data_IF_160517479675
#
_entry.id   IF_160517479675
#
_cell.length_a   1.000
_cell.length_b   1.000
_cell.length_c   1.000
_cell.angle_alpha   90.00
_cell.angle_beta   90.00
_cell.angle_gamma   90.00
#
_symmetry.space_group_name_H-M   'P 1'
#
loop_
_entity.id
_entity.type
_entity.pdbx_description
1 polymer ?
#
# COMPACT_ATOMS: atom_id res chain seq x y z
N UNK A 1 -21.09 4.26 -11.40
CA UNK A 1 -20.51 3.02 -11.97
C UNK A 1 -19.05 2.96 -11.82
N UNK A 2 -18.36 3.80 -12.12
CA UNK A 2 -16.78 4.21 -12.09
C UNK A 2 -16.18 3.99 -10.46
N UNK A 3 -16.72 4.71 -9.71
CA UNK A 3 -16.90 4.50 -7.87
C UNK A 3 -16.78 2.73 -7.86
N UNK A 4 -17.74 2.26 -8.07
CA UNK A 4 -18.61 0.81 -8.10
C UNK A 4 -16.74 -0.17 -8.36
N UNK A 5 -16.78 0.21 -9.64
CA UNK A 5 -16.08 -0.26 -10.44
C UNK A 5 -14.10 -0.20 -9.98
N UNK A 6 -14.10 0.74 -9.89
CA UNK A 6 -12.49 1.05 -8.93
C UNK A 6 -12.50 0.41 -7.89
N UNK A 7 -13.60 0.40 -6.66
CA UNK A 7 -13.74 -0.24 -5.43
C UNK A 7 -13.56 -1.40 -5.79
N UNK A 8 -14.23 -2.90 -6.46
CA UNK A 8 -13.99 -3.75 -6.44
C UNK A 8 -12.77 -4.47 -7.02
N UNK A 9 -12.19 -3.08 -8.29
CA UNK A 9 -10.52 -3.29 -8.74
C UNK A 9 -9.67 -3.37 -7.18
N UNK A 10 -9.96 -2.61 -6.58
CA UNK A 10 -9.19 -2.01 -5.41
C UNK A 10 -8.97 -3.19 -4.43
N UNK A 11 -10.48 -4.29 -4.11
CA UNK A 11 -10.76 -5.35 -3.26
C UNK A 11 -10.08 -6.79 -3.84
N UNK A 12 -10.42 -6.74 -5.55
CA UNK A 12 -9.20 -7.77 -6.39
C UNK A 12 -7.81 -7.73 -5.42
N UNK A 13 -7.77 -6.16 -6.10
CA UNK A 13 -5.52 -5.98 -5.83
C UNK A 13 -5.66 -6.39 -4.23
N UNK A 14 -6.09 -6.08 -2.99
CA UNK A 14 -5.93 -6.36 -1.49
C UNK A 14 -6.03 -8.40 -1.68
N UNK A 15 -7.19 -8.40 -2.34
CA UNK A 15 -7.06 -10.25 -2.23
C UNK A 15 -5.82 -11.08 -2.99
N UNK A 16 -5.59 -10.39 -3.79
CA UNK A 16 -4.00 -10.81 -4.39
C UNK A 16 -3.44 -10.67 -3.63
N UNK A 17 -2.97 -9.56 -3.33
CA UNK A 17 -1.90 -9.19 -1.95
C UNK A 17 -2.23 -10.15 -1.00
N UNK A 18 -3.25 -10.65 -0.28
CA UNK A 18 -3.22 -10.83 0.74
C UNK A 18 -3.06 -12.78 0.66
N UNK A 19 -3.62 -12.97 -0.55
CA UNK A 19 -3.16 -14.54 -1.31
C UNK A 19 -1.45 -14.60 -1.71
N UNK A 20 -0.93 -13.91 -2.08
CA UNK A 20 0.80 -13.60 -2.38
C UNK A 20 0.88 -13.69 -0.67
N UNK A 21 1.11 -12.85 0.00
CA UNK A 21 0.99 -12.87 1.50
C UNK A 21 1.18 -13.83 2.21
N UNK A 22 0.09 -15.01 2.13
CA UNK A 22 -0.08 -16.22 2.49
C UNK A 22 0.89 -17.39 2.00
N UNK A 23 0.91 -17.45 0.96
CA UNK A 23 1.77 -18.24 0.04
C UNK A 23 3.55 -17.75 0.18
N UNK A 24 3.81 -16.56 0.71
CA UNK A 24 5.04 -16.15 1.35
C UNK A 24 5.65 -16.49 2.51
N UNK A 25 4.51 -15.77 3.53
CA UNK A 25 4.68 -16.06 4.86
C UNK A 25 4.94 -17.80 5.36
N UNK A 26 4.04 -18.70 4.59
CA UNK A 26 3.69 -19.98 4.76
C UNK A 26 4.94 -20.37 4.62
N UNK A 27 6.02 -20.57 3.40
CA UNK A 27 7.29 -20.19 3.10
C UNK A 27 8.09 -19.81 4.08
N UNK A 28 8.20 -18.46 4.56
CA UNK A 28 9.05 -17.90 5.27
C UNK A 28 9.19 -18.31 6.66
N UNK A 29 8.01 -18.28 7.35
CA UNK A 29 7.23 -19.05 8.57
C UNK A 29 7.69 -19.90 8.94
N UNK A 30 7.06 -20.97 8.55
CA UNK A 30 6.84 -22.51 8.28
C UNK A 30 7.77 -23.53 7.54
N UNK A 31 8.06 -23.01 6.51
CA UNK A 31 9.49 -24.01 5.70
C UNK A 31 8.33 -24.75 4.84
N UNK A 32 6.62 -24.63 4.46
CA UNK A 32 5.99 -25.26 3.67
C UNK A 32 5.35 -24.23 2.54
N UNK A 33 5.57 -25.26 1.61
CA UNK A 33 5.27 -24.96 0.32
C UNK A 33 4.14 -25.38 0.00
N UNK A 34 3.05 -24.39 -0.26
CA UNK A 34 1.41 -24.21 0.01
C UNK A 34 0.59 -24.03 -1.65
N UNK A 35 -0.05 -24.83 -1.72
CA UNK A 35 -0.60 -24.50 -3.23
C UNK A 35 -1.49 -23.15 -2.94
N UNK A 36 -1.52 -22.37 -4.26
CA UNK A 36 -1.58 -20.98 -4.75
C UNK A 36 -3.06 -21.06 -4.19
N UNK A 37 -3.92 -22.34 -4.62
CA UNK A 37 -5.11 -22.18 -4.68
C UNK A 37 -6.07 -22.54 -3.47
N UNK A 38 -5.45 -23.15 -2.57
CA UNK A 38 -5.37 -23.30 -1.29
C UNK A 38 -5.39 -22.25 -0.46
N UNK A 39 -4.51 -21.25 -0.83
CA UNK A 39 -4.38 -20.07 0.00
C UNK A 39 -4.95 -19.12 -0.36
N UNK A 40 -5.59 -19.00 -2.06
CA UNK A 40 -6.51 -18.47 -2.52
C UNK A 40 -8.10 -18.61 -2.00
N UNK A 41 -8.29 -19.44 -1.61
CA UNK A 41 -9.74 -19.88 -1.20
C UNK A 41 -10.07 -19.54 0.22
N UNK A 42 -8.49 -19.58 0.80
CA UNK A 42 -8.56 -19.23 2.63
C UNK A 42 -8.75 -17.79 2.52
N UNK A 43 -8.28 -17.08 1.46
CA UNK A 43 -7.93 -16.04 1.56
C UNK A 43 -9.36 -15.12 1.17
N UNK A 44 -9.90 -15.78 0.13
CA UNK A 44 -11.42 -15.71 -0.35
C UNK A 44 -12.63 -15.53 1.01
N UNK A 45 -12.19 -16.70 1.58
CA UNK A 45 -13.28 -17.77 2.89
C UNK A 45 -12.98 -16.62 4.20
N UNK A 46 -12.04 -16.66 4.52
CA UNK A 46 -11.39 -15.83 5.97
C UNK A 46 -11.01 -14.69 5.92
N UNK A 47 -9.97 -14.43 4.97
CA UNK A 47 -9.48 -12.60 4.96
C UNK A 47 -10.28 -11.74 4.74
N UNK A 48 -11.59 -12.04 3.88
CA UNK A 48 -11.83 -11.44 2.88
C UNK A 48 -12.35 -10.23 3.11
N UNK A 49 -13.52 -10.11 4.97
CA UNK A 49 -13.55 -9.10 5.57
C UNK A 49 -12.29 -8.29 5.96
N UNK A 50 -11.34 -8.47 6.34
CA UNK A 50 -9.89 -7.78 6.31
C UNK A 50 -9.31 -7.22 5.26
N UNK A 51 -9.55 -7.70 4.06
CA UNK A 51 -9.18 -7.36 2.79
C UNK A 51 -9.91 -6.12 2.19
N UNK A 52 -11.40 -6.20 2.88
CA UNK A 52 -12.32 -5.27 1.96
C UNK A 52 -12.43 -3.86 3.16
N UNK A 53 -11.85 -4.23 4.51
CA UNK A 53 -11.79 -3.22 5.36
C UNK A 53 -10.22 -2.54 5.08
N UNK A 54 -9.44 -3.16 4.28
CA UNK A 54 -7.82 -2.73 3.89
C UNK A 54 -8.51 -1.94 2.85
N UNK A 55 -9.27 -2.30 1.99
CA UNK A 55 -9.55 -1.65 0.68
C UNK A 55 -10.16 -0.09 0.71
N UNK A 56 -10.96 -0.13 2.00
CA UNK A 56 -11.80 1.23 2.75
C UNK A 56 -10.39 1.84 3.22
N UNK A 57 -9.66 1.52 3.78
CA UNK A 57 -8.93 1.98 4.88
C UNK A 57 -7.93 2.99 4.48
N UNK A 58 -6.93 1.86 3.44
CA UNK A 58 -5.51 2.08 2.78
C UNK A 58 -5.70 3.59 1.90
N UNK A 59 -6.51 3.31 0.93
CA UNK A 59 -6.56 4.63 0.40
C UNK A 59 -7.33 5.66 0.56
N UNK A 60 -8.53 5.67 1.66
CA UNK A 60 -8.70 6.86 2.58
C UNK A 60 -7.58 7.13 3.21
N UNK A 61 -6.53 6.76 4.02
CA UNK A 61 -5.47 7.41 4.52
C UNK A 61 -4.56 8.20 3.35
N UNK A 62 -4.61 7.14 2.09
CA UNK A 62 -3.39 8.04 1.11
C UNK A 62 -4.56 9.83 0.63
N UNK A 63 -5.60 9.36 0.43
CA UNK A 63 -6.30 10.49 0.08
C UNK A 63 -6.60 11.55 1.24
N UNK A 64 -6.74 11.10 2.23
CA UNK A 64 -6.49 12.51 3.46
C UNK A 64 -4.79 12.80 3.93
N UNK A 65 -3.86 12.14 3.20
CA UNK A 65 -2.92 12.70 2.84
C UNK A 65 -2.65 14.38 2.23
N UNK A 66 -3.02 13.60 0.83
CA UNK A 66 -3.10 14.56 -0.16
C UNK A 66 -3.91 15.88 0.45
N UNK A 67 -5.17 15.25 0.57
CA UNK A 67 -5.73 16.86 1.26
C UNK A 67 -5.21 17.54 2.32
N UNK A 68 -4.54 16.91 3.67
CA UNK A 68 -3.93 17.59 4.44
C UNK A 68 -2.63 18.49 3.97
N UNK A 69 -1.82 18.25 2.74
CA UNK A 69 -1.17 18.46 2.35
C UNK A 69 -1.22 19.72 1.14
N UNK A 70 -2.44 19.52 0.71
CA UNK A 70 -3.22 20.79 0.13
C UNK A 70 -3.80 22.32 0.73
N UNK A 71 -4.60 21.48 2.37
CA UNK A 71 -4.98 22.28 3.38
C UNK A 71 -3.44 23.10 4.07
N UNK A 72 -2.29 22.51 3.86
CA UNK A 72 -1.09 23.15 4.19
C UNK A 72 -0.77 24.41 3.81
N UNK A 73 -1.05 23.83 2.39
CA UNK A 73 -0.77 24.99 1.23
C UNK A 73 -1.28 26.08 1.27
N UNK A 74 -2.72 25.87 1.80
CA UNK A 74 -3.94 27.06 1.57
C UNK A 74 -4.02 27.89 2.82
N UNK A 75 -2.42 28.24 3.75
CA UNK A 75 -2.57 29.42 4.71
C UNK A 75 -3.17 30.58 4.08
N UNK A 76 -4.00 30.76 5.18
CA UNK A 76 -4.77 32.34 4.84
C UNK A 76 -6.01 32.39 6.15
N UNK A 77 -6.25 33.18 6.74
CA UNK A 77 -6.41 33.43 8.20
C UNK A 77 -8.13 33.31 8.30
N UNK A 78 -8.68 32.08 8.03
CA UNK A 78 -9.92 31.77 7.96
C UNK A 78 -9.69 30.28 8.71
N UNK A 79 -10.18 31.28 10.58
CA UNK A 79 -10.54 30.40 12.25
C UNK A 79 -11.46 28.95 11.50
N UNK A 80 -12.58 29.08 10.94
CA UNK A 80 -13.10 28.15 10.95
C UNK A 80 -12.44 26.79 9.73
N UNK A 81 -11.66 27.03 9.19
CA UNK A 81 -10.93 26.28 8.25
C UNK A 81 -9.76 25.11 9.57
N UNK A 82 -9.52 26.17 10.58
CA UNK A 82 -8.47 25.61 11.62
C UNK A 82 -9.56 24.57 12.51
N UNK A 83 -10.36 24.54 12.89
CA UNK A 83 -11.23 23.39 13.16
C UNK A 83 -11.50 21.74 12.74
N UNK A 84 -12.30 22.38 11.41
CA UNK A 84 -12.50 21.14 10.77
C UNK A 84 -10.85 20.92 10.42
N UNK A 85 -9.99 21.54 9.99
CA UNK A 85 -8.63 20.82 10.24
C UNK A 85 -7.84 19.95 11.01
N UNK A 86 -8.28 20.34 12.32
CA UNK A 86 -8.02 19.48 13.76
C UNK A 86 -8.38 18.58 14.13
N UNK A 87 -10.19 18.42 13.49
CA UNK A 87 -10.85 17.55 13.12
C UNK A 87 -10.54 16.10 12.40
N UNK A 88 -10.38 16.65 11.38
CA UNK A 88 -9.84 15.87 10.48
C UNK A 88 -8.40 14.73 10.12
N UNK A 89 -7.54 15.76 11.02
CA UNK A 89 -6.43 15.54 11.69
C UNK A 89 -6.64 14.10 12.89
N UNK A 90 -7.02 14.46 13.64
CA UNK A 90 -7.50 13.68 15.15
C UNK A 90 -8.56 12.16 14.50
N UNK A 91 -9.04 12.44 13.20
CA UNK A 91 -9.40 11.08 12.56
C UNK A 91 -8.69 10.57 11.92
N UNK A 92 -7.69 11.72 10.98
CA UNK A 92 -6.87 10.75 10.40
C UNK A 92 -5.57 10.00 11.41
N UNK A 93 -5.30 10.88 12.67
CA UNK A 93 -4.31 10.28 13.65
C UNK A 93 -4.78 8.59 13.54
N UNK A 94 -6.02 8.65 14.09
CA UNK A 94 -7.08 7.62 14.80
C UNK A 94 -6.93 6.56 13.09
N UNK A 95 -7.13 6.48 12.34
CA UNK A 95 -6.67 5.72 11.12
C UNK A 95 -5.51 5.62 10.93
N UNK A 96 -4.43 6.34 10.76
CA UNK A 96 -3.12 5.93 10.57
C UNK A 96 -2.39 4.97 11.75
N UNK A 97 -3.33 5.04 12.84
CA UNK A 97 -2.92 4.42 13.84
C UNK A 97 -3.35 2.96 13.85
N UNK A 98 -4.25 2.76 13.07
CA UNK A 98 -5.03 1.72 12.75
C UNK A 98 -5.07 0.93 11.59
N UNK A 99 -4.20 1.50 10.84
CA UNK A 99 -4.35 1.13 8.87
C UNK A 99 -2.80 1.31 9.19
N UNK A 100 -2.29 0.26 8.18
CA UNK A 100 -1.11 -0.12 7.72
C UNK A 100 -0.92 -1.00 6.34
N UNK A 101 -0.20 -0.93 5.50
CA UNK A 101 -0.61 -1.95 4.21
C UNK A 101 0.17 -3.47 4.63
N UNK A 102 1.63 -2.87 5.43
CA UNK A 102 2.25 -4.38 6.19
C UNK A 102 1.08 -5.16 6.88
N UNK A 103 0.41 -4.86 7.38
CA UNK A 103 -1.05 -5.56 7.78
C UNK A 103 -1.63 -6.64 7.15
N UNK A 104 -1.57 -6.58 6.30
CA UNK A 104 -1.88 -7.93 5.02
C UNK A 104 -1.04 -8.96 5.63
N UNK A 105 0.30 -9.03 5.80
CA UNK A 105 0.69 -10.15 5.92
C UNK A 105 0.92 -10.86 7.00
N UNK A 106 0.46 -10.27 8.41
CA UNK A 106 -0.30 -10.45 9.20
C UNK A 106 -1.48 -10.82 9.23
N UNK A 107 -2.39 -10.52 8.82
CA UNK A 107 -3.51 -11.30 7.92
C UNK A 107 -3.75 -12.50 7.48
N UNK A 108 -1.95 -12.57 6.72
CA UNK A 108 -2.17 -13.77 5.40
C UNK A 108 -1.52 -14.96 6.40
N UNK A 109 -0.97 -14.48 7.44
CA UNK A 109 0.05 -15.85 8.37
C UNK A 109 -0.67 -16.29 9.17
N UNK A 110 -1.32 -14.90 10.13
CA UNK A 110 -2.14 -15.70 11.11
C UNK A 110 -3.96 -15.64 11.49
N UNK A 111 -4.40 -14.80 9.91
CA UNK A 111 -6.03 -14.85 10.18
C UNK A 111 -6.74 -13.72 11.10
N UNK A 112 -5.51 -12.92 11.74
CA UNK A 112 -6.04 -11.69 12.18
C UNK A 112 -6.68 -10.65 12.23
N UNK A 113 -7.86 -9.82 12.78
CA UNK A 113 -8.54 -8.65 11.77
C UNK A 113 -7.83 -7.64 11.98
N UNK A 114 -7.74 -6.82 10.56
CA UNK A 114 -7.17 -5.91 10.02
C UNK A 114 -6.44 -4.88 11.19
N UNK A 115 -7.20 -3.94 12.24
CA UNK A 115 -6.61 -3.35 13.03
C UNK A 115 -5.65 -4.37 13.93
N UNK A 116 -5.99 -5.14 14.39
CA UNK A 116 -5.12 -6.01 14.94
C UNK A 116 -3.88 -6.03 14.54
N UNK A 117 -4.25 -6.66 13.36
CA UNK A 117 -2.56 -7.32 12.49
C UNK A 117 -2.17 -5.62 12.06
N UNK A 118 -2.16 -4.32 12.31
CA UNK A 118 -1.70 -3.40 12.11
C UNK A 118 -0.92 -2.87 12.91
N UNK A 119 -1.79 -3.12 14.20
CA UNK A 119 -0.66 -2.61 15.63
C UNK A 119 -0.02 -3.64 15.71
N UNK A 120 0.02 -5.02 15.87
CA UNK A 120 0.88 -5.95 15.97
C UNK A 120 2.13 -5.84 14.68
N UNK A 121 1.88 -5.52 13.98
CA UNK A 121 3.14 -5.43 12.99
C UNK A 121 3.67 -3.95 12.91
N UNK A 122 2.85 -3.41 13.68
CA UNK A 122 3.89 -1.83 14.17
C UNK A 122 4.46 -2.14 15.00
N UNK A 123 4.20 -2.69 16.09
CA UNK A 123 5.14 -2.90 17.37
C UNK A 123 5.97 -4.08 16.63
N UNK A 124 5.80 -4.55 16.06
CA UNK A 124 7.24 -5.45 15.61
C UNK A 124 8.66 -4.95 15.19
N UNK A 125 7.56 -3.54 14.29
CA UNK A 125 8.96 -2.59 13.52
C UNK A 125 9.74 -2.12 14.58
N UNK A 126 8.73 -1.60 15.55
CA UNK A 126 9.40 -0.79 16.37
C UNK A 126 10.24 -1.16 17.17
N UNK A 127 9.73 -2.52 18.10
CA UNK A 127 11.03 -3.68 18.57
C UNK A 127 12.36 -3.86 17.59
N UNK A 128 12.04 -3.98 16.23
CA UNK A 128 13.06 -4.04 15.42
C UNK A 128 13.97 -2.86 15.15
N UNK A 129 13.74 -1.48 15.75
CA UNK A 129 14.09 -0.64 15.09
C UNK A 129 14.14 -0.29 13.43
N UNK A 130 13.19 -0.62 12.78
CA UNK A 130 13.03 -1.23 11.12
C UNK A 130 12.14 -0.07 10.48
N UNK A 131 11.25 1.16 11.80
CA UNK A 131 10.66 2.12 11.29
C UNK A 131 11.18 2.92 10.63
N UNK A 132 12.10 3.37 10.14
CA UNK A 132 13.14 4.61 9.16
C UNK A 132 13.60 3.69 7.99
N UNK A 133 13.49 2.43 7.82
CA UNK A 133 14.01 1.48 6.55
C UNK A 133 12.67 1.20 6.10
N UNK A 134 11.34 1.14 6.98
CA UNK A 134 9.69 0.71 6.46
C UNK A 134 9.46 2.14 5.99
N UNK A 135 9.38 3.41 6.01
CA UNK A 135 9.39 4.41 6.46
C UNK A 135 9.34 5.00 4.82
N UNK A 136 11.41 4.69 4.52
CA UNK A 136 11.90 5.03 3.23
C UNK A 136 11.02 4.07 1.96
N UNK A 137 10.25 3.18 2.15
CA UNK A 137 10.24 2.39 1.13
C UNK A 137 9.77 2.85 -0.23
N UNK A 138 10.32 2.77 -0.93
CA UNK A 138 9.87 3.36 -2.21
C UNK A 138 8.70 2.96 -3.39
N UNK A 139 8.52 1.28 -2.46
CA UNK A 139 7.88 0.51 -3.71
C UNK A 139 6.49 0.69 -4.04
N UNK A 140 5.71 1.33 -3.05
CA UNK A 140 4.23 2.20 -2.81
C UNK A 140 4.17 3.15 -4.23
N UNK A 141 5.28 3.81 -4.42
CA UNK A 141 5.56 5.10 -5.12
C UNK A 141 5.55 4.58 -6.89
N UNK A 142 6.86 3.53 -6.17
CA UNK A 142 7.08 3.14 -7.57
C UNK A 142 5.79 2.22 -8.69
N UNK A 143 4.92 1.53 -7.88
CA UNK A 143 3.49 0.63 -8.04
C UNK A 143 2.69 1.60 -8.33
N UNK A 144 2.75 2.79 -7.90
CA UNK A 144 1.40 4.04 -8.82
C UNK A 144 2.25 4.36 -9.67
N UNK A 145 3.48 5.32 -9.61
CA UNK A 145 4.05 5.75 -11.18
C UNK A 145 3.83 4.05 -12.17
N UNK A 146 4.49 3.30 -11.97
CA UNK A 146 4.24 1.88 -13.10
C UNK A 146 2.76 1.93 -13.75
N UNK A 147 1.29 2.48 -12.75
CA UNK A 147 0.18 2.32 -13.69
C UNK A 147 0.01 3.61 -14.14
N UNK A 148 0.22 4.98 -13.42
CA UNK A 148 -0.04 5.92 -14.53
C UNK A 148 0.78 6.19 -15.86
N UNK A 149 1.99 5.25 -15.62
CA UNK A 149 3.07 5.04 -17.18
C UNK A 149 2.15 4.08 -18.52
N UNK A 150 1.88 2.86 -17.57
CA UNK A 150 0.77 1.84 -18.53
C UNK A 150 -0.66 2.63 -18.97
N UNK A 151 -1.07 3.27 -18.04
CA UNK A 151 -2.42 4.59 -18.37
C UNK A 151 -1.93 5.32 -19.60
N UNK A 152 -1.11 5.86 -19.46
CA UNK A 152 -0.27 7.06 -20.41
C UNK A 152 0.10 6.34 -21.68
N UNK A 153 0.61 5.15 -21.60
CA UNK A 153 0.69 4.16 -23.15
C UNK A 153 -0.53 3.55 -23.58
N UNK A 154 -1.51 3.23 -22.87
CA UNK A 154 -2.66 2.87 -23.23
C UNK A 154 -3.50 3.90 -24.30
N UNK A 155 -3.26 5.50 -23.22
CA UNK A 155 -4.11 6.49 -23.91
C UNK A 155 -3.09 6.66 -25.14
N UNK A 156 -1.82 6.71 -25.61
CA UNK A 156 -0.96 7.06 -26.69
C UNK A 156 -1.43 5.97 -27.86
N UNK A 157 -1.52 4.69 -27.91
CA UNK A 157 -1.81 3.66 -28.59
C UNK A 157 -3.36 3.60 -28.86
N UNK A 158 -4.11 3.27 -28.22
CA UNK A 158 -5.87 3.68 -28.52
C UNK A 158 -5.53 5.04 -29.19
N UNK A 159 -5.42 6.36 -29.11
CA UNK A 159 -5.28 7.55 -29.33
C UNK A 159 -5.27 7.90 -30.97
N UNK A 160 -4.12 6.91 -31.32
CA UNK A 160 -3.02 6.62 -32.38
C UNK A 160 -3.97 5.72 -33.13
N UNK A 161 -4.32 4.72 -33.01
CA UNK A 161 -5.45 4.27 -33.56
C UNK A 161 -6.62 4.51 -34.09
N UNK A 162 -7.47 5.14 -32.90
CA UNK A 162 -8.50 5.58 -32.64
C UNK A 162 -8.70 6.94 -33.83
N UNK A 163 -7.42 7.79 -34.36
CA UNK A 163 -7.19 8.64 -35.29
C UNK A 163 -7.34 8.25 -36.35
N UNK A 164 -6.97 7.28 -36.82
CA UNK A 164 -6.61 6.58 -38.13
C UNK A 164 -8.53 6.00 -38.59
N UNK A 165 -8.83 5.73 -37.76
CA UNK A 165 -10.39 4.71 -37.92
C UNK A 165 -11.31 5.64 -37.72
N UNK A 166 -12.21 6.23 -36.70
CA UNK A 166 -12.76 7.08 -36.11
C UNK A 166 -12.65 8.19 -35.28
N UNK A 167 -12.49 8.95 -36.37
CA UNK A 167 -11.85 10.56 -35.61
C UNK A 167 -12.91 10.97 -34.01
N UNK A 168 -14.16 10.53 -34.29
CA UNK A 168 -15.43 10.82 -33.25
C UNK A 168 -15.11 10.40 -31.77
N UNK A 169 -14.72 9.64 -31.84
CA UNK A 169 -13.98 8.93 -30.64
C UNK A 169 -13.10 8.90 -29.69
N UNK A 170 -12.15 9.16 -30.07
CA UNK A 170 -10.90 9.49 -29.66
C UNK A 170 -10.75 9.86 -28.64
N UNK A 171 -11.39 10.96 -27.95
CA UNK A 171 -11.70 11.23 -26.11
C UNK A 171 -11.75 9.75 -25.35
N UNK A 172 -13.45 9.35 -25.70
CA UNK A 172 -13.88 8.49 -25.35
C UNK A 172 -13.31 6.83 -24.89
N UNK A 173 -12.63 6.59 -26.14
CA UNK A 173 -12.06 5.43 -26.10
C UNK A 173 -10.36 5.20 -25.50
N UNK A 174 -9.37 6.74 -25.58
CA UNK A 174 -8.52 6.47 -24.92
C UNK A 174 -8.87 6.82 -23.90
N UNK A 175 -9.61 7.33 -22.60
CA UNK A 175 -9.94 7.37 -21.54
C UNK A 175 -10.44 6.13 -20.83
N UNK A 176 -11.18 5.52 -21.74
CA UNK A 176 -11.81 4.03 -21.06
C UNK A 176 -10.23 2.98 -21.30
N UNK A 177 -9.63 3.37 -22.23
CA UNK A 177 -8.48 2.06 -22.04
C UNK A 177 -6.86 2.83 -21.47
N UNK A 178 -7.25 3.84 -21.23
CA UNK A 178 -6.55 4.53 -19.55
C UNK A 178 -7.15 3.98 -18.26
N UNK A 179 -8.39 4.20 -18.12
CA UNK A 179 -8.92 3.81 -16.72
C UNK A 179 -8.84 2.47 -17.09
N UNK A 180 -9.07 1.19 -18.02
CA UNK A 180 -8.40 -0.07 -17.35
C UNK A 180 -7.61 -0.61 -17.49
N UNK A 181 -6.06 0.19 -18.16
CA UNK A 181 -4.89 -0.30 -18.26
C UNK A 181 -4.34 0.31 -17.10
N UNK A 182 -4.85 1.07 -16.13
CA UNK A 182 -4.21 1.65 -15.20
C UNK A 182 -4.63 0.49 -13.90
N UNK A 183 -6.03 0.32 -14.23
CA UNK A 183 -6.37 -0.57 -13.09
C UNK A 183 -5.66 -1.92 -13.01
N UNK A 184 -5.75 -2.57 -14.55
CA UNK A 184 -5.23 -4.28 -14.56
C UNK A 184 -3.31 -3.73 -14.06
N UNK A 185 -2.95 -2.50 -14.72
CA UNK A 185 -1.36 -3.14 -14.18
C UNK A 185 -1.44 -2.83 -12.50
N UNK A 186 -2.39 -1.97 -11.12
CA UNK A 186 -2.42 -1.69 -10.19
C UNK A 186 -2.62 -3.57 -9.60
N UNK A 187 -3.54 -4.14 -10.26
CA UNK A 187 -3.80 -5.39 -9.79
C UNK A 187 -2.58 -6.08 -10.00
N UNK A 188 -1.77 -5.99 -11.04
CA UNK A 188 -0.33 -6.91 -11.53
C UNK A 188 0.62 -6.48 -10.44
N UNK A 189 0.85 -4.89 -9.85
CA UNK A 189 1.41 -4.66 -8.89
C UNK A 189 1.00 -4.70 -7.67
N UNK A 190 0.36 -5.50 -7.29
CA UNK A 190 -0.48 -6.23 -5.80
C UNK A 190 0.82 -7.48 -5.17
N UNK A 191 1.67 -8.30 -7.05
CA UNK A 191 2.34 -8.94 -6.54
C UNK A 191 3.57 -8.63 -5.71
N UNK A 192 4.62 -7.81 -6.46
CA UNK A 192 5.76 -7.11 -6.17
C UNK A 192 5.88 -6.24 -4.58
N UNK A 193 4.67 -5.38 -4.44
CA UNK A 193 4.13 -5.15 -3.54
C UNK A 193 3.98 -6.17 -2.55
N UNK A 194 3.31 -7.31 -2.27
CA UNK A 194 2.92 -8.06 -1.30
C UNK A 194 4.83 -8.83 -0.57
N UNK A 195 5.05 -9.20 -2.14
CA UNK A 195 6.52 -9.79 -2.11
C UNK A 195 7.46 -9.05 -1.03
N UNK A 196 7.47 -7.49 -1.21
CA UNK A 196 8.34 -6.56 -0.22
C UNK A 196 7.64 -6.70 1.22
N UNK A 197 6.54 -6.42 1.43
CA UNK A 197 5.50 -6.58 2.44
C UNK A 197 5.97 -7.75 3.19
N UNK A 198 6.22 -8.76 2.52
CA UNK A 198 6.17 -9.91 3.66
C UNK A 198 7.75 -10.29 3.74
N UNK A 199 8.63 -10.03 2.79
CA UNK A 199 9.85 -9.79 3.49
C UNK A 199 10.43 -9.00 4.49
N UNK A 200 9.98 -7.88 4.53
CA UNK A 200 10.04 -7.01 5.85
C UNK A 200 9.15 -7.44 6.99
N UNK A 201 7.99 -7.87 7.40
CA UNK A 201 7.31 -8.36 8.46
C UNK A 201 8.00 -9.88 8.65
N UNK A 202 8.36 -10.63 7.71
CA UNK A 202 8.66 -12.23 8.28
C UNK A 202 10.25 -11.74 8.35
N UNK A 203 11.24 -10.52 7.81
CA UNK A 203 12.41 -10.57 8.87
C UNK A 203 12.31 -9.80 10.26
N UNK A 204 11.16 -8.78 10.56
CA UNK A 204 11.33 -8.44 11.78
C UNK A 204 10.58 -9.49 12.79
N UNK A 205 9.60 -10.70 12.45
CA UNK A 205 9.62 -11.51 13.34
C UNK A 205 10.94 -12.86 13.44
N UNK A 206 11.44 -13.03 12.21
CA UNK A 206 12.65 -14.02 12.61
C UNK A 206 13.69 -13.16 11.64
N UNK A 207 14.62 -12.41 12.29
CA UNK A 207 15.70 -11.55 11.45
C UNK A 207 17.11 -12.55 12.10
N UNK A 208 16.18 -13.74 12.38
CA UNK A 208 17.73 -14.71 12.10
C UNK A 208 17.85 -16.25 11.06
N UNK A 209 16.71 -15.94 10.46
CA UNK A 209 16.50 -17.21 9.50
C UNK A 209 17.29 -17.41 8.35
N UNK A 210 17.77 -18.33 8.42
CA UNK A 210 18.73 -18.47 7.59
C UNK A 210 18.25 -18.36 5.69
N UNK A 211 17.23 -17.88 5.46
CA UNK A 211 16.33 -17.63 4.29
C UNK A 211 16.85 -16.29 3.89
N UNK A 212 17.23 -15.51 5.05
CA UNK A 212 17.81 -13.93 5.09
C UNK A 212 18.73 -13.51 5.31
N UNK A 213 19.21 -12.38 3.92
CA UNK A 213 20.12 -11.80 3.89
C UNK A 213 20.43 -11.06 4.67
N UNK A 214 21.90 -10.40 5.28
CA UNK A 214 22.11 -9.31 5.97
C UNK A 214 22.08 -7.51 5.40
N UNK A 215 21.68 -7.81 4.10
CA UNK A 215 21.12 -6.55 3.67
C UNK A 215 20.15 -5.51 4.66
N UNK A 216 19.39 -6.31 5.15
CA UNK A 216 18.76 -5.05 6.16
C UNK A 216 19.52 -4.84 7.44
N UNK A 217 20.05 -5.66 8.37
CA UNK A 217 20.49 -5.34 8.98
C UNK A 217 21.88 -4.22 8.33
N UNK A 218 22.62 -4.21 7.98
CA UNK A 218 23.80 -3.26 7.26
C UNK A 218 23.19 -2.12 6.22
N UNK A 219 22.12 -2.08 6.54
CA UNK A 219 21.10 -0.63 5.50
C UNK A 219 20.82 -0.32 7.53
N UNK A 220 20.46 -1.05 8.69
CA UNK A 220 20.15 -0.33 9.37
C UNK A 220 21.47 0.72 10.82
N UNK A 221 22.13 -0.42 9.90
CA UNK A 221 23.51 0.19 10.79
C UNK A 221 24.22 1.02 10.01
N UNK A 222 24.33 1.13 8.88
CA UNK A 222 24.17 2.42 7.88
C UNK A 222 23.41 3.94 8.34
N UNK A 223 22.19 3.68 8.76
CA UNK A 223 21.03 4.72 9.06
C UNK A 223 21.40 5.24 10.54
N UNK A 224 22.35 4.16 11.70
CA UNK A 224 22.18 4.71 12.94
C UNK A 224 23.68 4.92 12.89
N UNK A 225 24.18 4.79 12.10
CA UNK A 225 25.93 5.54 11.86
C UNK A 225 26.02 6.76 11.45
N UNK A 226 24.94 7.34 11.12
CA UNK A 226 24.33 8.42 10.49
C UNK A 226 25.11 8.78 8.82
N UNK A 227 25.67 7.71 8.39
CA UNK A 227 26.06 7.59 6.54
C UNK A 227 25.02 7.68 5.48
N UNK A 228 23.72 7.40 5.95
CA UNK A 228 22.84 7.14 5.41
C UNK A 228 21.74 8.17 5.50
N UNK A 229 21.25 9.15 4.39
CA UNK A 229 20.47 10.21 5.02
C UNK A 229 19.04 9.85 4.12
N UNK A 230 18.23 9.32 5.46
CA UNK A 230 17.06 9.11 5.07
C UNK A 230 16.05 9.92 5.17
N UNK A 231 15.12 10.25 3.96
CA UNK A 231 14.51 11.21 4.34
C UNK A 231 13.39 10.66 4.65
N UNK A 232 13.06 10.67 6.28
CA UNK A 232 11.33 10.18 6.63
C UNK A 232 10.19 10.57 5.83
N UNK A 233 9.80 9.73 5.12
CA UNK A 233 8.10 10.49 4.97
C UNK A 233 7.21 10.42 6.53
N UNK A 234 7.18 11.40 7.40
CA UNK A 234 6.35 11.27 8.43
C UNK A 234 4.89 10.58 7.92
N UNK A 235 4.41 9.56 9.09
CA UNK A 235 3.37 9.00 8.97
C UNK A 235 2.10 9.90 9.35
N UNK A 236 2.66 10.66 10.60
CA UNK A 236 2.20 12.02 11.34
C UNK A 236 2.93 13.51 10.64
N UNK A 237 1.87 14.31 10.39
CA UNK A 237 2.57 15.43 10.33
C UNK A 237 3.45 15.97 11.33
N UNK A 238 4.77 16.81 11.09
CA UNK A 238 5.48 17.39 12.56
C UNK A 238 4.79 17.91 13.37
N UNK A 239 4.03 18.30 13.67
CA UNK A 239 2.67 19.54 14.00
C UNK A 239 2.08 18.81 15.26
N UNK A 240 2.09 17.68 14.96
CA UNK A 240 1.61 16.60 16.07
C UNK A 240 2.15 15.41 16.93
N UNK A 241 3.50 15.63 16.65
CA UNK A 241 4.50 15.39 17.41
C UNK A 241 4.73 15.52 18.71
N UNK A 242 3.93 16.65 19.37
CA UNK A 242 4.15 17.23 20.43
C UNK A 242 3.12 16.46 21.85
#
# INVERSE_FOLDING_TARGET
MVLSLAWTAEVMRNVANVTVCRVIALYYLRGMQSSTEFCFQRALSKNLGSACLGSLFVPTIEALRIVARGLNLLEGENEFLFCCADCCLRVMESIFRRGNGWAYVQIAAYGKGFVKASQDTWELFQKREMVEVVDSDITSAICFLTGVCSGAICTIVVAAWTATVHRGYIGTLSVLATFIGYLMTRIAMALPHACVSCYYVCYAENPQNRLFDTTIADRLDLIKSGRDVVVPTPRVPRRFQR
#
